data_IF_701448487474
#
_entry.id   IF_701448487474
#
_cell.length_a   1.000
_cell.length_b   1.000
_cell.length_c   1.000
_cell.angle_alpha   90.00
_cell.angle_beta   90.00
_cell.angle_gamma   90.00
#
_symmetry.space_group_name_H-M   'P 1'
#
loop_
_entity.id
_entity.type
_entity.pdbx_description
1 polymer ?
#
# COMPACT_ATOMS: atom_id res chain seq x y z
N UNK A 1 -14.11 -12.16 13.11
CA UNK A 1 -15.08 -11.64 12.10
C UNK A 1 -13.95 -11.46 11.17
N UNK A 2 -14.26 -12.19 9.63
CA UNK A 2 -12.71 -12.53 8.80
C UNK A 2 -12.99 -11.01 8.05
N UNK A 3 -11.90 -10.09 7.94
CA UNK A 3 -11.40 -9.40 7.35
C UNK A 3 -12.30 -9.96 6.15
N UNK A 4 -13.03 -9.08 5.21
CA UNK A 4 -12.90 -9.39 3.72
C UNK A 4 -12.04 -8.95 3.09
N UNK A 5 -11.02 -9.90 3.20
CA UNK A 5 -9.91 -9.48 1.14
C UNK A 5 -10.74 -9.43 0.33
N UNK A 6 -10.52 -8.54 -0.70
CA UNK A 6 -10.96 -8.44 -1.86
C UNK A 6 -11.06 -9.51 -2.64
N UNK A 7 -12.24 -10.75 -2.17
CA UNK A 7 -12.03 -11.93 -2.83
C UNK A 7 -12.73 -12.14 -4.29
N UNK A 8 -12.40 -11.03 -4.78
CA UNK A 8 -12.52 -11.55 -6.48
C UNK A 8 -11.53 -10.72 -7.31
N UNK A 9 -11.20 -11.33 -8.26
CA UNK A 9 -10.05 -10.53 -9.91
C UNK A 9 -11.52 -8.85 -9.97
N UNK A 10 -12.53 -8.95 -10.01
CA UNK A 10 -13.35 -8.26 -10.93
C UNK A 10 -13.52 -6.86 -9.72
N UNK A 11 -13.07 -7.09 -8.57
CA UNK A 11 -13.40 -5.91 -7.35
C UNK A 11 -12.33 -5.15 -7.52
N UNK A 12 -11.00 -5.96 -7.78
CA UNK A 12 -9.40 -5.13 -8.04
C UNK A 12 -9.46 -4.55 -9.40
N UNK A 13 -10.28 -5.31 -10.62
CA UNK A 13 -10.66 -4.32 -11.82
C UNK A 13 -11.60 -3.21 -11.69
N UNK A 14 -12.29 -3.04 -10.74
CA UNK A 14 -13.06 -1.92 -10.44
C UNK A 14 -12.07 -0.49 -9.36
N UNK A 15 -11.58 -1.41 -8.54
CA UNK A 15 -10.50 -0.44 -7.80
C UNK A 15 -9.54 -0.01 -8.26
N UNK A 16 -8.66 -0.69 -9.53
CA UNK A 16 -7.41 0.09 -10.47
C UNK A 16 -8.58 0.86 -11.63
N UNK A 17 -9.47 0.88 -11.89
CA UNK A 17 -10.03 1.57 -12.89
C UNK A 17 -10.37 2.76 -11.88
N UNK A 18 -10.71 2.72 -10.85
CA UNK A 18 -11.40 3.85 -9.87
C UNK A 18 -10.13 4.54 -9.37
N UNK A 19 -9.04 4.30 -9.33
CA UNK A 19 -7.61 4.86 -8.87
C UNK A 19 -7.38 5.28 -9.57
N UNK A 20 -6.47 4.75 -11.17
CA UNK A 20 -6.10 5.27 -11.58
C UNK A 20 -6.35 6.37 -12.84
N UNK A 21 -8.28 6.38 -13.09
CA UNK A 21 -8.53 7.10 -14.17
C UNK A 21 -9.51 8.93 -13.81
N UNK A 22 -9.33 8.48 -11.78
CA UNK A 22 -10.03 9.46 -11.31
C UNK A 22 -9.19 10.50 -11.49
N UNK A 23 -7.40 10.82 -11.40
CA UNK A 23 -6.34 11.33 -11.15
C UNK A 23 -6.67 12.21 -10.32
N UNK A 24 -7.03 11.67 -9.02
CA UNK A 24 -7.14 12.55 -7.36
C UNK A 24 -5.81 12.04 -6.92
N UNK A 25 -5.58 12.38 -6.11
CA UNK A 25 -4.26 12.65 -4.88
C UNK A 25 -4.92 10.72 -4.49
N UNK A 26 -3.46 10.05 -4.42
CA UNK A 26 -3.36 8.61 -3.49
C UNK A 26 -2.92 8.89 -2.21
N UNK A 27 -3.44 8.13 -1.46
CA UNK A 27 -3.29 8.33 -0.04
C UNK A 27 -3.10 6.47 0.36
N UNK A 28 -2.23 6.30 1.71
CA UNK A 28 -2.03 4.97 1.98
C UNK A 28 -2.32 5.25 3.04
N UNK A 29 -3.38 4.79 3.77
CA UNK A 29 -4.28 4.65 4.97
C UNK A 29 -3.19 4.11 6.17
N UNK A 30 -3.37 5.30 6.94
CA UNK A 30 -2.54 4.31 8.27
C UNK A 30 -1.08 3.91 8.33
N UNK A 31 -0.41 4.43 7.18
CA UNK A 31 1.32 4.44 6.74
C UNK A 31 1.92 4.96 7.72
N UNK A 32 1.48 5.78 8.63
CA UNK A 32 2.41 6.27 9.60
C UNK A 32 2.83 5.61 11.00
N UNK A 33 3.98 5.28 11.12
CA UNK A 33 4.24 4.89 12.59
C UNK A 33 3.85 5.58 14.05
N UNK A 34 3.46 4.70 14.83
CA UNK A 34 2.66 5.69 15.68
C UNK A 34 1.89 6.41 15.77
N UNK A 35 1.33 7.20 14.50
CA UNK A 35 0.30 7.85 14.01
C UNK A 35 -0.93 7.33 13.94
N UNK A 36 -1.55 6.66 14.61
CA UNK A 36 -2.42 5.87 14.29
C UNK A 36 -4.00 6.57 13.33
N UNK A 37 -4.21 6.15 12.00
CA UNK A 37 -5.13 6.65 11.76
C UNK A 37 -4.46 8.33 10.70
N UNK A 38 -3.59 8.19 10.69
CA UNK A 38 -3.13 9.08 10.01
C UNK A 38 -2.46 8.39 8.34
N UNK A 39 -2.62 9.18 7.17
CA UNK A 39 -2.59 8.63 6.02
C UNK A 39 -1.58 9.61 5.60
N UNK A 40 -0.54 8.93 4.91
CA UNK A 40 0.55 9.47 4.08
C UNK A 40 -0.20 9.64 2.50
N UNK A 41 0.28 10.49 1.77
CA UNK A 41 0.33 10.87 0.39
C UNK A 41 1.47 10.12 -0.06
N UNK A 42 0.85 9.43 -1.29
CA UNK A 42 1.46 9.22 -2.27
C UNK A 42 1.56 9.38 -3.72
N UNK A 43 2.77 9.63 -4.19
CA UNK A 43 2.69 10.36 -5.53
C UNK A 43 3.70 8.95 -6.28
N UNK A 44 2.73 9.06 -7.35
CA UNK A 44 3.31 7.90 -8.29
C UNK A 44 4.05 8.55 -9.35
N UNK A 45 5.14 7.47 -9.97
CA UNK A 45 6.25 8.21 -10.48
C UNK A 45 5.69 8.54 -11.96
N UNK A 46 4.78 7.94 -12.11
CA UNK A 46 4.11 7.95 -13.64
C UNK A 46 3.21 8.70 -13.82
N UNK A 47 2.67 9.34 -14.77
CA UNK A 47 0.84 9.51 -15.20
C UNK A 47 1.11 9.19 -16.38
N UNK A 48 0.25 8.45 -17.13
CA UNK A 48 -0.62 7.63 -16.57
C UNK A 48 0.35 6.36 -16.24
N UNK A 49 -0.23 6.16 -14.84
CA UNK A 49 0.29 5.51 -13.93
C UNK A 49 0.40 3.82 -14.67
N UNK A 50 1.94 3.54 -14.37
CA UNK A 50 2.31 2.15 -14.57
C UNK A 50 1.88 1.12 -13.91
N UNK A 51 0.93 -0.07 -13.63
CA UNK A 51 0.76 -1.27 -12.80
C UNK A 51 2.17 -2.22 -13.08
N UNK A 52 2.39 -2.53 -12.14
CA UNK A 52 3.57 -3.67 -11.91
C UNK A 52 3.44 -4.55 -11.30
N UNK A 53 4.05 -5.93 -11.41
CA UNK A 53 3.80 -7.25 -10.84
C UNK A 53 4.60 -7.15 -9.60
N UNK A 54 3.65 -7.67 -8.48
CA UNK A 54 3.91 -7.39 -6.80
C UNK A 54 5.30 -7.76 -7.06
N UNK A 55 6.39 -7.38 -6.31
CA UNK A 55 7.92 -7.87 -6.21
C UNK A 55 7.95 -8.94 -5.72
N UNK A 56 7.60 -9.65 -4.30
CA UNK A 56 7.56 -10.67 -3.68
C UNK A 56 7.02 -11.62 -4.14
N UNK A 57 5.42 -11.73 -4.54
CA UNK A 57 4.51 -12.45 -4.93
C UNK A 57 3.43 -12.23 -6.17
N UNK A 58 3.79 -12.72 -7.20
CA UNK A 58 2.98 -12.03 -8.41
C UNK A 58 1.08 -12.28 -8.65
N UNK A 59 1.19 -13.21 -7.40
CA UNK A 59 -0.50 -14.07 -7.12
C UNK A 59 -1.37 -12.27 -6.40
N UNK A 60 -0.35 -11.22 -5.83
CA UNK A 60 -0.62 -10.29 -5.04
C UNK A 60 -1.10 -9.19 -5.39
N UNK A 61 -2.02 -8.70 -4.82
CA UNK A 61 -2.45 -6.69 -6.42
C UNK A 61 -1.07 -6.29 -6.75
N UNK A 62 -1.71 -5.87 -8.00
CA UNK A 62 -0.68 -5.29 -8.39
C UNK A 62 -0.09 -3.81 -7.38
N UNK A 63 0.95 -3.70 -7.90
CA UNK A 63 1.69 -2.50 -7.11
C UNK A 63 2.03 -0.97 -8.10
N UNK A 64 1.78 0.13 -7.56
CA UNK A 64 2.24 1.30 -8.28
C UNK A 64 3.60 1.88 -7.77
N UNK A 65 4.58 2.08 -8.37
CA UNK A 65 5.93 3.08 -7.78
C UNK A 65 5.56 4.22 -7.85
N UNK A 66 5.95 4.80 -7.06
CA UNK A 66 6.10 6.36 -6.36
C UNK A 66 7.06 6.68 -5.77
N UNK A 67 6.41 8.16 -4.67
CA UNK A 67 7.16 8.55 -3.57
C UNK A 67 6.22 8.12 -2.36
N UNK A 68 6.45 7.93 -0.80
CA UNK A 68 5.79 8.39 0.15
C UNK A 68 5.99 9.37 0.70
N UNK A 69 5.13 10.60 0.69
CA UNK A 69 5.28 11.94 1.39
C UNK A 69 5.43 11.78 2.85
N UNK A 70 6.56 12.20 3.67
CA UNK A 70 6.49 12.35 4.93
C UNK A 70 6.95 11.08 6.12
N UNK A 71 7.68 10.05 4.88
CA UNK A 71 8.20 8.95 5.42
C UNK A 71 9.85 8.87 5.39
N UNK A 72 10.15 8.08 5.74
CA UNK A 72 11.95 7.91 5.37
C UNK A 72 12.11 7.99 3.67
N UNK A 73 13.29 8.65 3.05
CA UNK A 73 13.25 8.94 2.50
C UNK A 73 13.68 7.38 1.42
N UNK A 74 13.65 7.34 0.45
CA UNK A 74 14.08 6.60 0.00
C UNK A 74 13.81 6.54 -1.92
N UNK A 75 14.87 5.80 -3.36
CA UNK A 75 14.36 6.53 -4.44
C UNK A 75 13.37 5.85 -4.98
N UNK A 76 12.67 5.07 -4.58
CA UNK A 76 11.05 4.54 -5.02
C UNK A 76 10.17 3.62 -3.62
N UNK A 77 8.97 3.78 -3.89
CA UNK A 77 8.35 2.78 -2.85
C UNK A 77 7.58 2.26 -4.61
N UNK A 78 7.24 1.00 -3.91
CA UNK A 78 6.56 0.09 -4.31
C UNK A 78 4.85 0.11 -3.07
N UNK A 79 3.57 0.24 -3.74
CA UNK A 79 2.86 0.52 -2.74
C UNK A 79 1.44 -0.77 -3.48
N UNK A 80 1.52 -1.66 -2.83
CA UNK A 80 0.30 -2.45 -3.45
C UNK A 80 -1.10 -1.44 -3.53
N UNK A 81 -1.57 -1.97 -4.29
CA UNK A 81 -3.19 -0.88 -4.82
C UNK A 81 -4.38 -1.29 -4.09
N UNK A 82 -4.24 -2.73 -3.27
CA UNK A 82 -5.11 -2.42 -2.45
C UNK A 82 -4.82 -1.60 -0.87
N UNK A 83 -3.70 -0.99 -0.82
CA UNK A 83 -3.29 -0.45 0.24
C UNK A 83 -3.51 1.53 -0.11
N UNK A 84 -4.09 1.74 -1.32
CA UNK A 84 -3.93 2.73 -1.91
C UNK A 84 -5.79 2.98 -1.76
N UNK A 85 -5.61 4.34 -1.65
CA UNK A 85 -7.37 5.17 -1.76
C UNK A 85 -7.38 6.60 -2.26
N UNK A 86 -7.98 6.97 -2.69
CA UNK A 86 -8.53 8.79 -2.98
C UNK A 86 -8.63 9.08 -1.28
N UNK A 87 -8.50 10.41 -1.10
CA UNK A 87 -9.06 11.26 0.45
C UNK A 87 -10.22 10.90 0.60
N UNK A 88 -10.34 10.99 1.89
CA UNK A 88 -11.38 10.68 2.28
C UNK A 88 -13.06 11.27 1.93
N UNK A 89 -14.38 10.35 1.71
CA UNK A 89 -14.95 10.83 1.63
C UNK A 89 -15.28 10.73 -0.06
N UNK A 90 -14.00 9.89 -0.97
CA UNK A 90 -14.94 9.06 -2.12
C UNK A 90 -15.60 7.36 -1.43
N UNK A 91 -16.40 7.57 -1.44
CA UNK A 91 -17.62 6.57 -1.41
C UNK A 91 -16.95 4.76 -1.92
N UNK A 92 -16.01 5.07 -3.43
CA UNK A 92 -15.88 3.71 -3.95
C UNK A 92 -14.29 3.03 -2.93
N UNK A 93 -13.38 4.15 -2.46
CA UNK A 93 -12.48 4.36 -1.54
C UNK A 93 -12.66 4.07 0.04
N UNK A 94 -13.57 4.36 1.01
CA UNK A 94 -14.21 3.85 2.11
C UNK A 94 -14.19 2.47 2.33
N UNK A 95 -14.06 1.31 1.82
CA UNK A 95 -14.01 -0.23 1.86
C UNK A 95 -12.54 -0.05 2.75
N UNK A 96 -11.48 0.86 1.79
CA UNK A 96 -10.00 0.86 2.01
C UNK A 96 -9.42 1.67 3.26
N UNK A 97 -10.32 2.70 3.72
CA UNK A 97 -10.11 3.13 4.82
C UNK A 97 -10.92 2.94 6.14
N UNK A 98 -11.88 1.96 5.72
CA UNK A 98 -12.41 1.34 7.06
C UNK A 98 -11.69 0.23 7.42
N UNK A 99 -10.90 -0.88 6.47
CA UNK A 99 -10.42 -1.60 6.70
C UNK A 99 -9.12 -1.09 7.71
N UNK A 100 -8.60 -0.42 6.92
CA UNK A 100 -7.43 0.11 7.53
C UNK A 100 -7.42 0.68 9.10
N UNK A 101 -8.55 1.32 9.56
CA UNK A 101 -9.39 1.68 10.90
C UNK A 101 -9.71 0.69 11.37
N UNK A 102 -10.12 -0.56 10.90
CA UNK A 102 -10.37 -1.99 11.71
C UNK A 102 -8.92 -2.46 12.25
N UNK A 103 -8.38 -2.57 11.43
CA UNK A 103 -6.60 -3.42 11.75
C UNK A 103 -5.91 -2.71 12.78
N UNK A 104 -6.17 -1.27 12.85
CA UNK A 104 -5.33 -0.42 13.66
C UNK A 104 -5.98 -0.70 14.71
N UNK A 105 -7.48 -1.02 15.06
CA UNK A 105 -8.06 -1.68 16.45
C UNK A 105 -7.31 -2.32 17.22
N UNK A 106 -6.81 -3.36 16.97
CA UNK A 106 -5.64 -4.93 17.30
C UNK A 106 -4.27 -4.21 17.72
N UNK A 107 -3.83 -3.02 17.02
CA UNK A 107 -2.14 -2.39 16.87
C UNK A 107 -2.45 -1.86 18.67
N UNK A 108 -1.21 -2.30 18.99
CA UNK A 108 -0.84 -1.70 19.91
C UNK A 108 -0.35 -0.09 19.64
N UNK A 109 -0.44 0.53 21.01
CA UNK A 109 0.01 2.10 20.52
C UNK A 109 1.21 2.50 20.07
N UNK A 110 2.15 1.32 19.97
CA UNK A 110 3.91 1.78 19.78
C UNK A 110 3.99 0.49 18.65
N UNK A 111 2.91 0.02 17.61
CA UNK A 111 3.18 -0.99 16.62
C UNK A 111 2.86 0.07 15.55
N UNK A 112 3.00 -0.58 14.45
CA UNK A 112 3.16 -0.07 13.05
C UNK A 112 1.92 -1.14 12.35
N UNK A 113 1.23 -0.76 11.47
CA UNK A 113 0.64 -2.03 10.63
C UNK A 113 1.24 -2.13 9.06
N UNK A 114 2.48 -1.49 8.80
CA UNK A 114 3.49 -1.20 7.68
C UNK A 114 4.67 -1.55 7.93
N UNK A 115 5.22 -2.66 7.01
CA UNK A 115 7.04 -2.80 7.38
C UNK A 115 7.38 -2.15 5.87
N UNK A 116 8.59 -1.75 5.52
CA UNK A 116 9.44 -1.51 4.43
C UNK A 116 10.24 -2.52 4.00
N UNK A 117 9.84 -3.26 3.24
CA UNK A 117 11.26 -4.52 2.38
C UNK A 117 12.16 -3.88 1.24
N UNK A 118 13.45 -4.01 1.86
CA UNK A 118 14.12 -3.64 0.61
C UNK A 118 13.73 -4.24 -0.49
N UNK A 119 13.27 -3.63 -2.00
CA UNK A 119 13.45 -4.30 -2.86
C UNK A 119 14.35 -3.60 -4.05
N UNK A 120 14.16 -3.98 -4.98
CA UNK A 120 15.26 -4.19 -6.21
C UNK A 120 16.45 -4.96 -7.06
N UNK A 121 16.76 -4.63 -7.95
CA UNK A 121 17.59 -5.98 -8.60
C UNK A 121 19.24 -5.43 -7.80
N UNK A 122 20.54 -5.88 -7.92
CA UNK A 122 21.82 -5.45 -7.49
C UNK A 122 22.00 -4.25 -8.29
N UNK A 123 22.31 -4.54 -9.19
CA UNK A 123 22.42 -2.92 -10.07
C UNK A 123 21.33 -1.82 -10.21
N UNK A 124 20.58 -1.78 -9.60
CA UNK A 124 19.64 -0.39 -9.22
C UNK A 124 19.60 0.14 -7.76
N UNK A 125 19.30 0.97 -7.76
CA UNK A 125 18.94 2.02 -6.08
C UNK A 125 18.08 1.25 -5.75
N UNK A 126 18.31 0.67 -4.31
CA UNK A 126 17.06 -0.27 -3.44
C UNK A 126 16.24 0.85 -3.58
N UNK A 127 14.97 0.50 -3.52
CA UNK A 127 13.93 1.28 -3.88
C UNK A 127 13.23 0.31 -1.90
N UNK A 128 11.93 0.50 -2.08
CA UNK A 128 11.09 0.33 -0.92
C UNK A 128 9.95 -0.49 -1.31
N UNK A 129 9.49 -2.10 -0.59
CA UNK A 129 8.08 -2.17 -0.83
C UNK A 129 7.41 -1.93 0.17
N UNK A 130 6.24 -1.31 0.15
CA UNK A 130 5.51 -1.12 1.64
C UNK A 130 4.90 -2.58 1.90
N UNK A 131 4.73 -3.12 2.40
CA UNK A 131 4.12 -4.48 3.21
C UNK A 131 3.08 -4.12 4.17
N UNK A 132 2.20 -4.68 4.28
CA UNK A 132 1.25 -4.94 5.37
C UNK A 132 2.01 -6.31 7.02
N UNK A 133 1.89 -5.85 7.95
CA UNK A 133 3.12 -6.60 8.92
C UNK A 133 2.67 -7.47 8.58
N UNK A 134 1.56 -8.35 9.10
CA UNK A 134 1.17 -9.53 8.73
C UNK A 134 1.54 -10.73 7.11
N UNK A 135 1.81 -9.98 6.14
CA UNK A 135 2.05 -10.50 5.50
C UNK A 135 3.59 -10.29 5.37
N UNK A 136 4.69 -10.08 6.35
CA UNK A 136 6.09 -9.84 6.16
C UNK A 136 6.34 -12.18 5.87
N UNK A 137 6.81 -12.27 4.93
CA UNK A 137 7.28 -13.27 4.78
C UNK A 137 8.25 -14.22 6.42
N UNK A 138 7.92 -15.38 6.70
CA UNK A 138 8.78 -15.47 8.07
C UNK A 138 10.46 -15.66 7.65
N UNK A 139 10.35 -15.93 6.57
CA UNK A 139 12.01 -16.36 5.45
C UNK A 139 12.92 -15.01 5.51
N UNK A 140 12.61 -13.77 5.88
CA UNK A 140 12.76 -12.73 5.46
C UNK A 140 13.53 -11.97 6.63
N UNK A 141 13.57 -13.19 7.91
CA UNK A 141 14.12 -12.52 9.11
C UNK A 141 15.54 -13.32 9.48
N UNK A 142 15.82 -14.38 8.52
CA UNK A 142 16.89 -15.29 8.43
C UNK A 142 17.83 -14.74 7.92
N UNK A 143 17.53 -13.45 7.05
CA UNK A 143 19.06 -13.21 5.78
C UNK A 143 19.93 -12.16 6.67
#
# INVERSE_FOLDING_TARGET
MQAQALETPDDYHDLIVHLLHSGGPLWVPGAKPHARNQAVMFEPDDLPTTLRPHPTNPKQTPVLRGQIVGVASRPYWYVALAHLAHARGCERCEPVWRAAAEQWADVPNDGALFAAIDVGKPDEPPGALLVHIDDIPADLDDA
#
